data_IF_125911596721
#
_entry.id   IF_125911596721
#
_cell.length_a   1.000
_cell.length_b   1.000
_cell.length_c   1.000
_cell.angle_alpha   90.00
_cell.angle_beta   90.00
_cell.angle_gamma   90.00
#
_symmetry.space_group_name_H-M   'P 1'
#
loop_
_entity.id
_entity.type
_entity.pdbx_description
1 polymer ?
#
# COMPACT_ATOMS: atom_id res chain seq x y z
N UNK A 1 -29.30 -2.02 52.90
CA UNK A 1 -29.18 -1.04 53.07
C UNK A 1 -27.85 -1.06 52.26
N UNK A 2 -27.61 0.09 51.45
CA UNK A 2 -26.45 0.65 50.42
C UNK A 2 -26.02 -0.93 49.99
N UNK A 3 -25.18 -0.47 48.59
CA UNK A 3 -24.65 0.43 47.70
C UNK A 3 -25.06 0.24 46.16
N UNK A 4 -25.77 0.77 45.67
CA UNK A 4 -26.06 0.67 43.83
C UNK A 4 -25.84 2.51 43.16
N UNK A 5 -25.32 3.35 43.75
CA UNK A 5 -25.42 4.62 43.19
C UNK A 5 -23.82 4.82 42.93
N UNK A 6 -22.61 4.36 42.48
CA UNK A 6 -21.45 4.69 42.00
C UNK A 6 -21.55 4.67 40.66
N UNK A 7 -21.74 5.95 40.19
CA UNK A 7 -21.88 6.55 38.98
C UNK A 7 -20.50 5.88 37.67
N UNK A 8 -20.76 5.73 36.41
CA UNK A 8 -19.79 4.57 35.94
C UNK A 8 -18.71 5.72 35.57
N UNK A 9 -18.50 6.65 35.11
CA UNK A 9 -17.39 7.20 35.01
C UNK A 9 -16.96 7.70 36.32
N UNK A 10 -17.45 7.91 37.61
CA UNK A 10 -16.54 7.04 38.61
C UNK A 10 -15.41 5.87 39.07
N UNK A 11 -16.32 5.06 38.16
CA UNK A 11 -15.39 3.94 38.51
C UNK A 11 -14.35 3.79 37.69
N UNK A 12 -15.02 4.36 36.19
CA UNK A 12 -13.66 3.91 35.27
C UNK A 12 -12.57 5.25 35.24
N UNK A 13 -12.78 6.57 36.15
CA UNK A 13 -11.77 7.18 36.05
C UNK A 13 -11.20 6.75 37.55
N UNK A 14 -11.66 5.83 38.37
CA UNK A 14 -10.79 5.52 39.29
C UNK A 14 -9.73 4.38 38.90
N UNK A 15 -10.42 3.49 38.26
CA UNK A 15 -9.57 2.51 37.91
C UNK A 15 -8.36 3.35 36.98
N UNK A 16 -8.53 3.87 35.98
CA UNK A 16 -7.98 4.67 35.28
C UNK A 16 -6.74 5.46 35.91
N UNK A 17 -6.75 5.52 37.62
CA UNK A 17 -5.56 6.65 38.14
C UNK A 17 -5.16 5.16 39.05
N UNK A 18 -5.73 3.99 39.19
CA UNK A 18 -5.23 3.29 39.88
C UNK A 18 -4.11 2.44 39.09
N UNK A 19 -4.99 2.45 37.63
CA UNK A 19 -3.74 1.58 36.36
C UNK A 19 -2.20 2.97 36.39
N UNK A 20 -2.70 4.09 36.48
CA UNK A 20 -1.44 4.90 36.07
C UNK A 20 -0.63 5.35 37.34
N UNK A 21 -0.97 5.13 38.73
CA UNK A 21 -0.44 4.87 39.90
C UNK A 21 0.34 3.27 39.87
N UNK A 22 -0.22 2.85 39.17
CA UNK A 22 0.67 1.18 39.11
C UNK A 22 2.12 1.43 37.82
N UNK A 23 1.76 2.09 37.25
CA UNK A 23 2.83 2.29 35.57
C UNK A 23 3.49 3.47 36.73
N UNK A 24 3.74 3.82 37.86
CA UNK A 24 4.97 4.74 38.52
C UNK A 24 5.97 3.78 37.97
N UNK A 25 6.61 4.38 37.37
CA UNK A 25 8.02 3.76 37.02
C UNK A 25 8.60 2.39 37.55
N UNK A 26 8.61 0.99 36.91
CA UNK A 26 9.45 0.03 36.83
C UNK A 26 11.10 0.58 36.93
N UNK A 27 11.48 1.00 37.89
CA UNK A 27 13.22 1.79 38.05
C UNK A 27 13.52 0.07 39.11
N UNK A 28 14.28 -0.50 37.97
CA UNK A 28 14.19 -2.18 38.49
C UNK A 28 13.95 -3.30 38.10
N UNK A 29 13.45 -4.26 37.23
CA UNK A 29 14.02 -5.40 36.34
C UNK A 29 13.81 -6.57 35.40
N UNK A 30 14.99 -5.43 34.42
CA UNK A 30 15.24 -6.07 33.41
C UNK A 30 16.76 -6.83 33.29
N UNK A 31 17.35 -7.81 34.74
CA UNK A 31 18.64 -8.35 34.67
C UNK A 31 18.84 -9.15 33.19
N UNK A 32 19.45 -8.56 32.56
CA UNK A 32 20.40 -9.61 31.39
C UNK A 32 21.57 -9.03 31.78
N UNK A 33 22.84 -9.77 31.55
CA UNK A 33 24.01 -9.46 31.57
C UNK A 33 24.20 -9.18 30.63
N UNK A 34 23.78 -8.35 30.09
CA UNK A 34 24.55 -7.28 29.27
C UNK A 34 25.35 -6.36 30.04
N UNK A 35 26.98 -6.20 30.04
CA UNK A 35 27.84 -4.95 30.14
C UNK A 35 27.23 -3.81 29.48
N UNK A 36 25.86 -2.86 29.99
CA UNK A 36 25.46 -1.55 29.85
C UNK A 36 26.81 -1.04 30.37
N UNK A 37 28.18 -0.77 30.13
CA UNK A 37 28.55 0.48 30.11
C UNK A 37 27.63 1.63 29.91
N UNK A 38 27.57 2.80 30.78
CA UNK A 38 26.70 4.03 30.72
C UNK A 38 27.26 4.58 29.29
N UNK A 39 26.60 4.78 28.59
CA UNK A 39 27.04 5.58 27.14
C UNK A 39 27.39 7.07 27.86
N UNK A 40 28.90 6.67 27.29
CA UNK A 40 29.54 7.96 27.34
C UNK A 40 29.56 8.93 26.19
N UNK A 41 28.93 9.96 26.56
CA UNK A 41 28.56 11.11 25.31
C UNK A 41 29.68 10.19 24.13
N UNK A 42 29.25 9.77 23.05
CA UNK A 42 29.84 9.71 22.23
C UNK A 42 30.22 10.66 21.58
N UNK A 43 32.11 11.12 21.05
CA UNK A 43 32.21 12.66 20.57
C UNK A 43 31.65 12.00 19.06
N UNK A 44 31.54 13.60 18.31
CA UNK A 44 31.32 13.20 16.47
C UNK A 44 32.45 12.50 16.00
N UNK A 45 33.67 11.88 16.28
CA UNK A 45 35.01 11.25 16.43
C UNK A 45 34.78 9.43 16.14
N UNK A 46 33.69 9.59 17.76
CA UNK A 46 33.74 7.84 17.45
C UNK A 46 32.17 7.07 16.23
N UNK A 47 31.77 7.84 15.88
CA UNK A 47 30.73 7.71 14.84
C UNK A 47 31.27 7.57 13.27
N UNK A 48 30.60 6.33 12.80
CA UNK A 48 31.52 5.84 11.46
C UNK A 48 31.34 6.54 10.77
N UNK A 49 31.86 6.50 9.51
CA UNK A 49 31.74 7.46 8.14
C UNK A 49 29.96 7.42 7.73
N UNK A 50 29.41 8.15 7.31
CA UNK A 50 28.07 8.47 6.74
C UNK A 50 28.02 7.35 5.43
N UNK A 51 29.06 7.35 4.59
CA UNK A 51 29.25 6.51 3.40
C UNK A 51 29.73 5.27 3.37
N UNK A 52 29.32 5.16 4.66
CA UNK A 52 29.47 3.12 5.27
C UNK A 52 28.80 2.88 5.59
N UNK A 53 27.58 3.14 5.82
CA UNK A 53 26.61 3.35 6.65
C UNK A 53 25.49 2.29 5.57
N UNK A 54 24.99 1.45 6.03
CA UNK A 54 23.96 0.55 5.15
C UNK A 54 22.79 0.54 6.19
N UNK A 55 21.82 -0.13 5.98
CA UNK A 55 20.26 -0.46 6.35
C UNK A 55 19.95 -0.78 7.80
N UNK A 56 21.14 -2.01 7.85
CA UNK A 56 21.75 -2.67 9.00
C UNK A 56 22.44 -2.12 9.66
N UNK A 57 22.81 -0.96 9.64
CA UNK A 57 23.70 -0.04 10.34
C UNK A 57 23.37 0.43 11.68
N UNK A 58 23.71 0.63 12.94
CA UNK A 58 23.41 1.54 13.53
C UNK A 58 22.85 2.66 13.72
N UNK A 59 22.15 3.50 13.63
CA UNK A 59 21.88 5.41 13.29
C UNK A 59 21.57 6.13 14.49
N UNK A 60 21.07 4.67 15.38
CA UNK A 60 20.92 4.99 17.14
C UNK A 60 22.03 5.57 17.64
N UNK A 61 22.80 5.13 17.52
CA UNK A 61 24.79 6.27 18.12
C UNK A 61 24.83 7.73 17.47
N UNK A 62 23.66 8.54 16.03
CA UNK A 62 23.58 9.25 15.62
C UNK A 62 22.76 10.19 16.30
N UNK A 63 21.86 9.83 16.96
CA UNK A 63 20.42 10.28 16.97
C UNK A 63 20.88 10.68 18.84
N UNK A 64 21.88 10.49 19.41
CA UNK A 64 21.92 10.36 20.73
C UNK A 64 22.72 12.35 20.71
N UNK A 65 22.38 12.48 22.16
CA UNK A 65 22.12 14.35 22.94
C UNK A 65 23.90 14.23 22.50
N UNK A 66 24.17 15.84 21.89
CA UNK A 66 25.48 15.89 21.61
C UNK A 66 25.84 15.91 20.33
N UNK A 67 25.45 14.94 19.30
CA UNK A 67 25.52 14.95 18.11
C UNK A 67 24.85 16.03 17.28
N UNK A 68 25.86 17.17 16.73
CA UNK A 68 25.17 18.00 15.30
C UNK A 68 24.18 17.55 14.53
N UNK A 69 22.93 18.72 14.71
CA UNK A 69 21.96 18.33 13.57
C UNK A 69 22.46 18.19 12.26
N UNK A 70 23.39 18.62 11.66
CA UNK A 70 24.25 18.57 10.38
C UNK A 70 24.32 16.97 9.99
N UNK A 71 24.86 16.58 11.24
CA UNK A 71 25.69 15.00 11.13
C UNK A 71 24.26 14.28 11.42
N UNK A 72 23.04 14.40 12.22
CA UNK A 72 22.12 13.76 11.94
C UNK A 72 21.67 13.64 10.95
N UNK A 73 21.38 14.86 10.09
CA UNK A 73 20.21 15.03 9.06
C UNK A 73 20.74 14.09 7.56
N UNK A 74 22.89 14.12 7.92
CA UNK A 74 23.01 13.38 6.88
C UNK A 74 23.13 12.11 6.86
N UNK A 75 23.03 11.34 8.11
CA UNK A 75 22.93 10.31 8.84
C UNK A 75 21.04 9.42 8.49
N UNK A 76 20.03 10.46 8.70
CA UNK A 76 18.91 10.03 8.54
C UNK A 76 18.73 10.21 7.03
N UNK A 77 19.49 11.18 5.98
CA UNK A 77 19.36 11.30 4.43
C UNK A 77 19.77 9.80 3.91
N UNK A 78 20.88 9.55 4.25
CA UNK A 78 21.81 7.95 3.89
C UNK A 78 20.51 6.65 4.44
N UNK A 79 19.94 6.95 5.04
CA UNK A 79 19.34 5.86 5.77
C UNK A 79 17.79 5.57 4.42
N UNK A 80 17.34 6.77 4.60
CA UNK A 80 15.95 6.97 4.03
C UNK A 80 16.41 6.91 2.14
N UNK A 81 17.78 6.90 2.14
CA UNK A 81 18.32 7.34 0.00
C UNK A 81 18.28 5.66 -0.47
N UNK A 82 17.75 4.48 1.07
CA UNK A 82 18.22 3.33 0.42
C UNK A 82 16.79 2.71 -0.41
N UNK A 83 16.67 1.66 -1.71
CA UNK A 83 15.55 1.58 -2.44
C UNK A 83 14.43 0.56 -1.86
N UNK A 84 15.06 0.04 -0.57
CA UNK A 84 13.71 -0.59 0.48
C UNK A 84 12.65 0.39 0.70
N UNK A 85 12.87 2.14 0.88
CA UNK A 85 11.62 2.81 1.40
C UNK A 85 11.15 3.92 -0.25
N UNK A 86 11.35 3.11 -1.06
CA UNK A 86 11.38 4.08 -2.06
C UNK A 86 9.79 3.40 -2.82
N UNK A 87 8.55 4.53 -2.60
CA UNK A 87 7.77 4.47 -3.53
C UNK A 87 7.27 3.02 -4.83
N UNK A 88 8.44 2.84 -5.17
CA UNK A 88 8.05 1.47 -6.36
C UNK A 88 8.08 0.07 -5.68
N UNK A 89 9.17 0.23 -4.54
CA UNK A 89 9.07 -1.22 -3.71
C UNK A 89 8.17 -1.41 -2.35
N UNK A 90 7.07 -0.50 -2.66
CA UNK A 90 6.20 -0.17 -1.46
C UNK A 90 4.73 -1.26 -1.87
N UNK A 91 4.09 -2.32 -0.74
CA UNK A 91 3.05 -2.74 -0.95
C UNK A 91 2.30 -2.44 -1.80
N UNK A 92 1.75 -1.01 -2.20
CA UNK A 92 0.66 0.09 -2.62
C UNK A 92 -0.77 -0.52 -2.16
N UNK A 93 -0.78 -0.91 -1.23
CA UNK A 93 -2.40 -1.77 -0.69
C UNK A 93 -3.33 -0.94 0.06
N UNK A 94 -2.39 0.33 0.54
CA UNK A 94 -3.01 1.30 1.16
C UNK A 94 -3.85 2.01 0.15
N UNK A 95 -5.31 1.79 1.02
CA UNK A 95 -6.72 2.78 -0.19
C UNK A 95 -6.30 4.43 -0.09
N UNK A 96 -5.59 4.88 0.46
CA UNK A 96 -4.88 6.10 0.24
C UNK A 96 -4.09 6.49 -0.03
N UNK A 97 -2.92 5.81 -1.22
CA UNK A 97 -1.38 6.05 -1.40
C UNK A 97 -1.47 6.64 -2.73
N UNK A 98 -2.13 6.84 -3.11
CA UNK A 98 -2.21 7.72 -4.59
C UNK A 98 -2.98 9.10 -4.15
N UNK A 99 -2.59 9.62 -4.91
CA UNK A 99 -2.40 11.11 -5.34
C UNK A 99 -3.27 11.10 -6.30
N UNK A 100 -5.04 11.24 -5.48
CA UNK A 100 -6.22 11.59 -6.44
C UNK A 100 -6.52 13.06 -6.79
N UNK A 101 -5.83 13.77 -6.62
CA UNK A 101 -6.01 15.50 -7.47
C UNK A 101 -5.14 15.30 -8.66
N UNK A 102 -4.39 13.92 -9.44
CA UNK A 102 -4.02 13.06 -10.29
C UNK A 102 -5.03 12.91 -11.03
N UNK A 103 -5.84 13.60 -12.39
CA UNK A 103 -6.40 12.61 -12.98
C UNK A 103 -5.41 11.64 -13.93
N UNK A 104 -6.35 10.40 -14.12
CA UNK A 104 -5.93 9.71 -14.88
C UNK A 104 -6.35 9.08 -16.04
N UNK A 105 -6.64 9.81 -17.33
CA UNK A 105 -7.38 9.97 -18.31
C UNK A 105 -7.46 8.31 -19.67
N UNK A 106 -8.94 8.01 -19.87
CA UNK A 106 -8.80 7.32 -20.42
C UNK A 106 -8.23 7.43 -21.72
N UNK A 107 -7.51 6.38 -21.96
CA UNK A 107 -6.39 7.00 -23.19
C UNK A 107 -7.85 6.46 -24.74
N UNK A 108 -7.29 7.38 -26.22
CA UNK A 108 -8.15 7.14 -27.23
C UNK A 108 -7.89 6.13 -27.74
N UNK A 109 -7.63 5.01 -27.66
CA UNK A 109 -7.72 4.01 -27.99
C UNK A 109 -8.81 2.82 -27.37
N UNK A 110 -8.19 3.08 -25.94
CA UNK A 110 -9.55 2.59 -25.23
C UNK A 110 -10.96 2.92 -25.13
N UNK A 111 -10.92 4.63 -25.78
CA UNK A 111 -12.45 5.11 -25.77
C UNK A 111 -12.83 4.71 -27.15
N UNK A 112 -11.85 4.16 -27.92
CA UNK A 112 -12.71 3.70 -29.52
C UNK A 112 -12.89 2.25 -29.14
N UNK A 113 -12.75 1.57 -28.00
CA UNK A 113 -13.14 0.21 -27.89
C UNK A 113 -14.64 -0.18 -27.11
N UNK A 114 -15.04 1.67 -26.44
CA UNK A 114 -16.07 0.83 -26.14
C UNK A 114 -17.62 1.61 -26.78
N UNK A 115 -17.90 0.52 -27.53
CA UNK A 115 -18.93 0.17 -28.55
C UNK A 115 -20.11 0.85 -27.73
N UNK A 116 -20.29 0.74 -27.02
CA UNK A 116 -21.78 0.11 -26.16
C UNK A 116 -22.04 1.50 -25.88
N UNK A 117 -20.50 2.47 -25.58
CA UNK A 117 -20.88 3.84 -25.50
C UNK A 117 -21.17 4.86 -26.33
N UNK A 118 -20.62 4.39 -27.67
CA UNK A 118 -20.21 5.56 -28.57
C UNK A 118 -21.33 6.13 -28.91
N UNK A 119 -22.42 6.08 -28.93
CA UNK A 119 -23.90 6.80 -29.16
C UNK A 119 -24.15 7.59 -27.87
N UNK A 120 -23.69 7.37 -27.11
CA UNK A 120 -23.58 8.47 -25.82
C UNK A 120 -22.41 9.59 -25.51
N UNK A 121 -21.32 9.10 -25.76
CA UNK A 121 -19.98 9.97 -25.85
C UNK A 121 -20.24 10.68 -27.20
N UNK A 122 -19.86 9.93 -28.22
CA UNK A 122 -20.14 10.94 -29.63
C UNK A 122 -21.14 10.77 -30.33
N UNK A 123 -22.10 12.17 -30.34
CA UNK A 123 -22.69 12.14 -31.76
C UNK A 123 -22.42 12.19 -32.78
N UNK A 124 -22.10 10.66 -33.54
CA UNK A 124 -21.88 9.71 -34.54
C UNK A 124 -23.07 9.24 -35.44
N UNK A 125 -23.59 9.26 -36.89
CA UNK A 125 -24.47 8.23 -37.24
C UNK A 125 -23.72 7.18 -37.62
N UNK A 126 -24.23 6.28 -37.29
CA UNK A 126 -24.18 4.91 -37.61
C UNK A 126 -23.96 4.74 -39.31
N UNK A 127 -22.96 4.48 -39.37
CA UNK A 127 -22.44 4.66 -41.28
C UNK A 127 -23.60 2.98 -41.47
N UNK A 128 -23.55 2.67 -42.26
CA UNK A 128 -24.51 1.11 -42.52
C UNK A 128 -23.48 -0.11 -42.64
N UNK A 129 -23.59 -0.98 -42.27
CA UNK A 129 -22.94 -2.05 -42.31
C UNK A 129 -23.37 -2.66 -43.69
N UNK A 130 -22.64 -2.69 -44.80
CA UNK A 130 -23.33 -3.56 -45.92
C UNK A 130 -22.98 -4.82 -45.40
N UNK A 131 -23.95 -5.21 -45.10
CA UNK A 131 -24.62 -7.23 -44.54
C UNK A 131 -23.84 -7.92 -46.30
N UNK A 132 -22.72 -8.39 -46.46
CA UNK A 132 -21.82 -9.31 -47.40
C UNK A 132 -22.50 -10.68 -46.52
N UNK A 133 -24.29 -11.36 -47.23
CA UNK A 133 -24.36 -12.62 -46.69
C UNK A 133 -23.97 -13.29 -47.96
N UNK A 134 -23.84 -14.44 -47.96
CA UNK A 134 -23.38 -15.41 -48.82
C UNK A 134 -23.47 -15.94 -50.09
N UNK A 135 -22.37 -15.29 -51.24
CA UNK A 135 -22.63 -16.64 -51.96
C UNK A 135 -22.69 -18.18 -52.24
N UNK A 136 -23.63 -18.68 -52.06
CA UNK A 136 -23.52 -20.24 -52.11
C UNK A 136 -23.32 -20.76 -53.61
N UNK A 137 -22.64 -20.93 -54.19
CA UNK A 137 -22.18 -21.66 -55.33
C UNK A 137 -22.65 -22.98 -55.54
N UNK A 138 -23.78 -23.25 -55.72
CA UNK A 138 -23.90 -25.36 -56.12
C UNK A 138 -23.22 -26.04 -56.47
N UNK A 139 -22.46 -26.66 -56.64
CA UNK A 139 -22.36 -28.49 -57.69
C UNK A 139 -22.85 -29.32 -56.67
N UNK A 140 -23.18 -30.32 -57.32
CA UNK A 140 -24.15 -31.31 -56.84
C UNK A 140 -24.00 -32.47 -55.83
N UNK A 141 -24.69 -33.22 -55.02
CA UNK A 141 -24.35 -34.37 -54.45
C UNK A 141 -25.71 -35.10 -55.47
N UNK A 142 -25.59 -36.14 -55.91
CA UNK A 142 -25.91 -37.28 -56.32
C UNK A 142 -25.99 -38.26 -54.95
N UNK A 143 -27.35 -38.71 -54.42
CA UNK A 143 -27.73 -39.55 -53.65
C UNK A 143 -28.82 -40.47 -54.20
N UNK A 144 -28.71 -41.41 -54.63
CA UNK A 144 -29.70 -42.18 -55.30
C UNK A 144 -30.99 -43.04 -54.17
N UNK A 145 -31.87 -42.46 -54.01
CA UNK A 145 -32.87 -43.28 -53.01
C UNK A 145 -34.29 -43.17 -53.21
N UNK A 146 -34.47 -44.57 -53.80
CA UNK A 146 -35.82 -44.92 -54.10
C UNK A 146 -37.13 -44.23 -53.50
N UNK A 147 -37.96 -43.79 -54.24
CA UNK A 147 -39.36 -43.84 -53.56
C UNK A 147 -40.44 -44.92 -53.27
N UNK A 148 -40.68 -44.85 -52.33
CA UNK A 148 -41.76 -45.64 -51.44
C UNK A 148 -43.16 -46.20 -52.21
N UNK A 149 -43.81 -47.87 -52.69
CA UNK A 149 -44.42 -47.39 -53.53
C UNK A 149 -45.41 -48.89 -52.47
N UNK A 150 -45.90 -48.57 -51.14
CA UNK A 150 -46.94 -49.78 -51.06
C UNK A 150 -48.05 -49.63 -52.20
N UNK A 151 -48.55 -50.63 -52.12
CA UNK A 151 -49.83 -51.34 -52.88
C UNK A 151 -49.85 -52.64 -54.00
#
# INVERSE_FOLDING_TARGET
>A
MVDGDEDFLSRWSRLKREQAADAAPAKDAAAVPATAEAPRPLSAADLPPIDSLTLESDYGAFLQPGVGKALRQSALKKLFSDPHFHFDQMDKLDTYIDDYSIEDPISEEMMKTLDHARHILFDEPKKPEVVEAPSETAEPQQDNVDPKQDA
#
